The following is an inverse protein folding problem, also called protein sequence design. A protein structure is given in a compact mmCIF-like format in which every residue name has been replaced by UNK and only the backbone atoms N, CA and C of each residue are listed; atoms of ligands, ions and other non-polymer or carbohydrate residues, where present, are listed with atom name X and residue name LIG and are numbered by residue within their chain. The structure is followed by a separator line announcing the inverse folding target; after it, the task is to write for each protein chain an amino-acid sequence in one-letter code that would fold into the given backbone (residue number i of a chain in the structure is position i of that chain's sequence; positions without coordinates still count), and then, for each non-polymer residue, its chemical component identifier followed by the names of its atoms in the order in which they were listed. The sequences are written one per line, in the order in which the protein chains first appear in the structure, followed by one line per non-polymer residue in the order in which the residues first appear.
data_IF_323224054382
#
_entry.id   IF_323224054382
#
_cell.length_a   1.000
_cell.length_b   1.000
_cell.length_c   1.000
_cell.angle_alpha   90.00
_cell.angle_beta   90.00
_cell.angle_gamma   90.00
#
_symmetry.space_group_name_H-M   'P 1'
#
loop_
_entity.id
_entity.type
_entity.pdbx_description
1 polymer ?
#
# COMPACT_ATOMS: atom_id res chain seq x y z
N UNK A 1 -15.52 -20.10 5.47
CA UNK A 1 -15.41 -18.83 5.34
C UNK A 1 -14.48 -17.97 5.81
N UNK A 2 -13.92 -17.38 4.87
CA UNK A 2 -13.25 -16.42 4.96
C UNK A 2 -13.28 -15.16 6.50
N UNK A 3 -13.01 -15.47 7.58
CA UNK A 3 -13.09 -14.42 8.71
C UNK A 3 -12.83 -12.65 7.80
N UNK A 4 -13.68 -11.69 7.78
CA UNK A 4 -13.12 -10.42 7.38
C UNK A 4 -11.91 -9.88 8.47
N UNK A 5 -10.70 -9.44 7.83
CA UNK A 5 -9.81 -8.97 8.82
C UNK A 5 -10.18 -7.41 8.48
N UNK A 6 -11.08 -6.76 7.73
CA UNK A 6 -11.35 -5.39 8.12
C UNK A 6 -11.39 -5.08 9.61
N UNK A 7 -12.04 -5.55 10.49
CA UNK A 7 -12.77 -4.87 11.96
C UNK A 7 -11.11 -5.37 12.44
N UNK A 8 -10.22 -5.72 12.29
CA UNK A 8 -9.12 -5.14 12.72
C UNK A 8 -8.24 -4.75 12.58
N UNK A 9 -8.73 -3.80 11.33
CA UNK A 9 -7.86 -2.23 11.19
C UNK A 9 -7.80 -1.34 11.82
N UNK A 10 -8.93 -0.68 12.69
CA UNK A 10 -9.31 0.16 13.50
C UNK A 10 -8.34 0.03 14.37
N UNK A 11 -7.93 -1.51 14.63
CA UNK A 11 -7.24 -1.85 16.52
C UNK A 11 -5.61 -2.10 15.84
N UNK A 12 -5.60 -1.92 14.73
CA UNK A 12 -3.95 -2.65 14.58
C UNK A 12 -3.46 -1.09 14.64
N UNK A 13 -4.15 0.23 14.01
CA UNK A 13 -3.86 1.27 13.81
C UNK A 13 -4.29 2.51 15.30
N UNK A 14 -5.22 2.03 15.98
CA UNK A 14 -5.01 2.80 17.37
C UNK A 14 -4.32 2.22 18.12
N UNK A 15 -3.68 0.71 17.97
CA UNK A 15 -2.44 0.30 18.97
C UNK A 15 -1.55 0.66 18.56
N UNK A 16 -0.72 0.79 17.04
CA UNK A 16 0.20 1.36 16.54
C UNK A 16 0.54 3.00 16.95
N UNK A 17 -0.69 3.85 17.03
CA UNK A 17 -0.91 5.07 17.35
C UNK A 17 -0.23 5.20 19.24
N UNK A 18 -0.71 3.98 19.63
CA UNK A 18 -0.64 4.34 21.23
C UNK A 18 0.76 4.26 21.23
N UNK A 19 1.24 3.29 20.96
CA UNK A 19 2.76 2.34 20.36
C UNK A 19 3.74 4.04 20.39
N UNK A 20 3.32 4.10 19.33
CA UNK A 20 4.48 5.32 18.44
C UNK A 20 4.05 6.69 19.57
N UNK A 21 3.15 7.02 19.97
CA UNK A 21 2.72 8.50 21.34
C UNK A 21 3.70 8.51 22.35
N UNK A 22 3.92 7.17 22.29
CA UNK A 22 5.15 6.96 23.79
C UNK A 22 6.55 7.60 23.56
N UNK A 23 6.67 7.63 22.35
CA UNK A 23 8.10 8.03 21.60
C UNK A 23 8.04 9.59 20.98
N UNK A 24 6.69 9.69 20.51
CA UNK A 24 6.33 10.90 20.07
C UNK A 24 5.54 11.69 20.30
N UNK A 25 5.57 12.89 20.59
CA UNK A 25 4.45 14.32 20.89
C UNK A 25 3.64 14.91 19.57
N UNK A 26 2.81 14.31 18.91
CA UNK A 26 2.21 14.73 18.00
C UNK A 26 1.21 15.88 18.21
N UNK A 27 1.07 16.64 18.96
CA UNK A 27 0.24 17.84 19.67
C UNK A 27 0.54 18.99 18.80
N UNK A 28 1.55 19.31 18.70
CA UNK A 28 2.20 20.16 17.77
C UNK A 28 1.69 20.32 16.25
N UNK A 29 2.18 19.30 15.60
CA UNK A 29 2.04 19.08 14.12
C UNK A 29 0.80 19.05 14.23
N UNK A 30 -0.23 18.16 14.97
CA UNK A 30 -1.74 18.25 14.86
C UNK A 30 -2.62 19.81 14.98
N UNK A 31 -1.95 20.95 16.26
CA UNK A 31 -2.28 22.11 16.09
C UNK A 31 -2.32 22.76 15.14
N UNK A 32 -1.41 23.03 14.26
CA UNK A 32 -0.77 23.08 12.78
C UNK A 32 -1.54 22.82 11.72
N UNK A 33 -1.75 21.57 11.58
CA UNK A 33 -1.19 20.65 9.99
C UNK A 33 -2.73 19.97 10.32
N UNK A 34 -3.66 19.92 11.60
CA UNK A 34 -4.96 18.77 11.69
C UNK A 34 -5.42 18.69 10.03
N UNK A 35 -5.89 19.41 9.35
CA UNK A 35 -6.73 18.98 8.41
C UNK A 35 -6.12 17.97 7.40
N UNK A 36 -4.75 18.00 6.99
CA UNK A 36 -4.18 17.34 6.55
C UNK A 36 -3.71 15.76 7.00
N UNK A 37 -3.39 16.23 8.29
CA UNK A 37 -3.33 14.88 9.55
C UNK A 37 -4.81 14.25 9.42
N UNK A 38 -6.00 14.40 9.32
CA UNK A 38 -7.33 13.84 9.33
C UNK A 38 -7.19 13.30 7.88
N UNK A 39 -7.27 14.67 7.20
CA UNK A 39 -7.27 14.24 5.67
C UNK A 39 -6.03 12.66 4.73
N UNK A 40 -4.81 12.52 5.48
CA UNK A 40 -4.24 11.52 5.11
C UNK A 40 -4.47 10.42 5.87
N UNK A 41 -5.31 10.61 7.11
CA UNK A 41 -5.74 9.11 8.22
C UNK A 41 -7.12 8.76 7.64
N UNK A 42 -7.91 9.39 7.08
CA UNK A 42 -9.20 8.65 6.29
C UNK A 42 -8.69 8.17 5.46
N UNK A 43 -7.86 8.91 4.45
CA UNK A 43 -7.41 8.33 2.79
C UNK A 43 -6.52 6.73 3.05
N UNK A 44 -5.58 6.87 4.17
CA UNK A 44 -4.88 5.95 4.46
C UNK A 44 -5.66 4.38 5.07
N UNK A 45 -6.94 4.80 6.06
CA UNK A 45 -8.10 3.98 6.48
C UNK A 45 -9.07 3.30 5.60
N UNK A 46 -9.09 3.83 4.65
CA UNK A 46 -10.16 3.77 3.53
C UNK A 46 -9.12 2.67 2.25
N UNK A 47 -8.08 3.37 2.18
CA UNK A 47 -6.79 2.30 1.30
C UNK A 47 -6.94 1.18 2.31
N UNK A 48 -6.40 0.68 3.32
CA UNK A 48 -6.58 -0.14 3.85
C UNK A 48 -7.50 -1.09 4.24
N UNK A 49 -8.66 -0.85 3.99
CA UNK A 49 -10.06 -1.32 4.07
C UNK A 49 -9.98 -2.16 2.65
N UNK A 50 -9.79 -1.17 1.71
CA UNK A 50 -9.46 -1.61 -0.26
C UNK A 50 -8.40 -3.11 -0.22
N UNK A 51 -6.96 -2.42 0.43
CA UNK A 51 -6.04 -3.58 0.76
C UNK A 51 -6.40 -5.07 1.22
N UNK A 52 -7.06 -4.73 2.93
CA UNK A 52 -7.61 -6.31 3.49
C UNK A 52 -8.38 -7.23 2.66
N UNK A 53 -9.47 -6.39 1.43
CA UNK A 53 -10.11 -6.78 0.78
C UNK A 53 -9.67 -7.76 -0.31
N UNK A 54 -8.50 -7.45 -0.93
CA UNK A 54 -8.00 -7.34 -2.38
C UNK A 54 -7.67 -8.65 -2.80
N UNK A 55 -6.92 -9.35 -1.17
CA UNK A 55 -6.49 -11.19 -1.13
C UNK A 55 -7.75 -12.48 -1.53
N UNK A 56 -9.19 -11.92 -1.41
CA UNK A 56 -10.03 -12.61 -1.66
C UNK A 56 -10.47 -12.71 -3.32
N UNK A 57 -9.79 -11.81 -4.01
CA UNK A 57 -10.41 -11.78 -5.21
C UNK A 57 -9.11 -12.60 -6.07
N UNK A 58 -7.82 -12.58 -5.43
CA UNK A 58 -6.27 -12.87 -6.31
C UNK A 58 -5.46 -13.75 -5.45
N UNK A 59 -5.22 -14.76 -6.43
CA UNK A 59 -4.23 -15.41 -5.59
C UNK A 59 -3.01 -14.64 -4.72
N UNK A 60 -2.14 -15.65 -3.97
CA UNK A 60 -1.77 -15.03 -2.78
C UNK A 60 -0.44 -14.25 -3.63
N UNK A 61 0.31 -15.06 -4.11
CA UNK A 61 1.56 -14.84 -5.10
C UNK A 61 1.33 -13.04 -5.96
N UNK A 62 -0.01 -13.18 -6.40
CA UNK A 62 -0.16 -11.93 -7.17
C UNK A 62 -0.61 -10.72 -6.15
N UNK A 63 -1.40 -10.69 -5.00
CA UNK A 63 -1.40 -10.42 -3.91
C UNK A 63 0.23 -9.43 -3.08
N UNK A 64 1.03 -10.25 -3.05
CA UNK A 64 2.61 -9.89 -2.63
C UNK A 64 2.92 -9.05 -3.64
N UNK A 65 2.94 -9.56 -5.09
CA UNK A 65 3.15 -8.57 -6.38
C UNK A 65 2.85 -7.24 -6.26
N UNK A 66 1.47 -7.24 -5.97
CA UNK A 66 0.82 -5.95 -5.78
C UNK A 66 1.11 -4.90 -4.30
N UNK A 67 1.59 -5.54 -3.28
CA UNK A 67 1.67 -4.63 -2.39
C UNK A 67 3.15 -4.18 -3.14
N UNK A 68 3.90 -4.86 -3.72
CA UNK A 68 5.45 -4.93 -3.71
C UNK A 68 5.68 -3.51 -4.94
N UNK A 69 4.21 -3.52 -5.74
CA UNK A 69 4.07 -2.66 -6.52
C UNK A 69 3.46 -1.32 -5.94
N UNK A 70 2.83 -0.98 -5.17
CA UNK A 70 2.69 0.03 -4.23
C UNK A 70 4.15 0.54 -4.08
N UNK A 71 5.09 0.13 -3.45
CA UNK A 71 6.32 0.93 -3.18
C UNK A 71 7.35 1.25 -4.30
N UNK A 72 6.46 0.50 -5.51
CA UNK A 72 7.30 1.28 -6.54
C UNK A 72 6.20 2.16 -6.91
N UNK A 73 4.67 2.36 -7.06
CA UNK A 73 4.17 3.48 -7.66
C UNK A 73 4.60 4.59 -6.63
N UNK A 74 4.87 4.83 -5.23
CA UNK A 74 5.02 5.63 -4.22
C UNK A 74 6.09 6.44 -4.90
N UNK A 75 7.14 6.24 -5.16
CA UNK A 75 8.47 7.28 -5.39
C UNK A 75 8.03 8.06 -7.18
N UNK A 76 7.09 6.96 -7.94
CA UNK A 76 6.27 7.72 -9.02
C UNK A 76 5.78 8.83 -8.57
N UNK A 77 4.59 8.61 -7.89
CA UNK A 77 3.68 10.28 -7.49
C UNK A 77 4.35 10.96 -6.91
N UNK A 78 5.34 10.33 -6.05
CA UNK A 78 6.17 11.80 -5.39
C UNK A 78 6.82 12.44 -6.53
N UNK A 79 7.52 11.91 -7.82
CA UNK A 79 8.23 12.43 -8.73
C UNK A 79 6.67 13.35 -9.49
N UNK A 80 6.03 12.43 -9.58
CA UNK A 80 5.18 13.63 -10.47
C UNK A 80 4.31 14.92 -10.24
N UNK A 81 4.07 14.68 -8.27
CA UNK A 81 3.63 15.93 -7.79
C UNK A 81 4.24 16.77 -7.05
N UNK A 82 5.41 16.36 -7.14
CA UNK A 82 6.47 17.03 -5.92
C UNK A 82 7.81 17.37 -6.91
N UNK A 83 8.32 16.40 -7.85
CA UNK A 83 9.33 16.70 -8.79
C UNK A 83 10.81 16.27 -7.97
N UNK A 84 10.67 15.56 -7.06
CA UNK A 84 11.98 14.80 -6.70
C UNK A 84 12.04 13.52 -7.43
N UNK A 85 13.39 13.60 -8.25
CA UNK A 85 13.36 12.38 -8.78
C UNK A 85 14.11 11.14 -7.91
N UNK A 86 13.37 9.78 -8.82
CA UNK A 86 13.90 8.58 -7.87
C UNK A 86 15.20 8.02 -8.05
N UNK A 87 15.79 7.41 -7.28
CA UNK A 87 17.14 7.36 -7.38
C UNK A 87 17.71 6.09 -8.36
N UNK A 88 18.28 5.60 -8.94
CA UNK A 88 18.81 4.70 -9.59
C UNK A 88 18.01 3.34 -9.24
N UNK A 89 18.58 2.76 -7.52
CA UNK A 89 18.10 1.53 -7.22
C UNK A 89 17.03 1.78 -7.55
N UNK A 90 15.60 2.61 -7.50
CA UNK A 90 14.02 3.10 -7.02
C UNK A 90 14.07 2.49 -8.44
N UNK A 91 14.52 2.53 -9.47
CA UNK A 91 14.26 2.22 -11.22
C UNK A 91 14.36 0.88 -11.38
N UNK A 92 15.63 0.42 -11.22
CA UNK A 92 15.78 -0.97 -10.71
C UNK A 92 14.89 -2.05 -10.02
N UNK A 93 14.44 -1.88 -8.77
CA UNK A 93 13.94 -2.39 -8.10
C UNK A 93 12.20 -2.21 -8.54
N UNK A 94 11.54 -1.12 -9.03
CA UNK A 94 10.30 -0.95 -9.93
C UNK A 94 10.36 -2.16 -11.44
N UNK A 95 11.41 -1.65 -11.60
CA UNK A 95 11.80 -2.72 -13.16
C UNK A 95 11.45 -4.05 -12.95
N UNK A 96 12.12 -4.44 -11.84
CA UNK A 96 11.55 -6.17 -11.32
C UNK A 96 10.74 -6.08 -11.16
N UNK A 97 9.65 -5.32 -10.29
CA UNK A 97 8.72 -5.65 -9.40
C UNK A 97 7.58 -5.62 -10.84
N UNK A 98 8.01 -4.58 -11.56
CA UNK A 98 6.73 -4.10 -12.94
C UNK A 98 7.23 -5.68 -13.40
N UNK A 99 8.01 -6.17 -14.35
CA UNK A 99 8.59 -7.69 -14.91
C UNK A 99 7.86 -8.94 -14.36
N UNK A 100 7.89 -8.90 -12.81
CA UNK A 100 7.21 -10.01 -12.49
C UNK A 100 6.09 -10.13 -12.50
N UNK A 101 5.29 -8.74 -12.60
CA UNK A 101 3.67 -8.81 -12.35
C UNK A 101 3.55 -9.21 -14.28
N UNK A 102 4.25 -8.53 -15.10
CA UNK A 102 3.90 -8.66 -16.22
C UNK A 102 3.79 -10.22 -16.33
N UNK A 103 5.18 -11.18 -16.73
CA UNK A 103 5.08 -12.27 -16.67
C UNK A 103 4.39 -13.89 -15.69
N UNK A 104 3.32 -12.88 -14.57
CA UNK A 104 2.68 -13.73 -13.77
C UNK A 104 1.35 -13.71 -14.22
N UNK A 105 1.27 -12.08 -15.08
CA UNK A 105 -0.30 -12.32 -15.51
C UNK A 105 -0.34 -12.90 -16.70
N UNK A 106 0.50 -12.50 -18.10
CA UNK A 106 0.63 -13.50 -18.98
C UNK A 106 0.31 -15.07 -18.76
N UNK A 107 1.35 -15.77 -17.92
CA UNK A 107 0.76 -17.03 -17.32
C UNK A 107 -0.27 -17.36 -16.80
N UNK A 108 -0.81 -16.64 -16.22
CA UNK A 108 -2.36 -16.56 -15.68
C UNK A 108 -3.43 -16.48 -17.00
N UNK A 109 -3.16 -15.66 -18.11
CA UNK A 109 -4.24 -15.76 -18.95
C UNK A 109 -3.81 -17.06 -20.05
N UNK A 110 -2.26 -17.42 -20.04
CA UNK A 110 -2.59 -18.26 -20.96
C UNK A 110 -2.92 -19.84 -20.62
N UNK A 111 -2.93 -19.74 -18.90
CA UNK A 111 -3.54 -20.92 -18.42
C UNK A 111 -4.93 -20.90 -18.39
N UNK A 112 -5.55 -20.03 -18.52
CA UNK A 112 -7.22 -19.83 -18.30
C UNK A 112 -7.48 -20.03 -19.78
N UNK A 113 -6.72 -19.77 -20.89
CA UNK A 113 -6.92 -20.35 -21.83
C UNK A 113 -7.02 -21.91 -22.47
N UNK A 114 -6.13 -22.71 -21.67
CA UNK A 114 -5.84 -23.97 -21.66
C UNK A 114 -7.20 -24.74 -21.19
N UNK A 115 -7.83 -24.06 -20.11
CA UNK A 115 -8.85 -24.79 -19.28
C UNK A 115 -10.59 -24.33 -20.17
#
# INVERSE_FOLDING_TARGET
KATSMIPAIPVAYIGAAIFLGMFVAPGEAFATQWPLILGHGAFIGAASCLLALGPRYISSAEVALVVLLESVLAPILVWLAIGESPGPWAVVGGTVVVGALLVSNIYSLMKQETR
#
